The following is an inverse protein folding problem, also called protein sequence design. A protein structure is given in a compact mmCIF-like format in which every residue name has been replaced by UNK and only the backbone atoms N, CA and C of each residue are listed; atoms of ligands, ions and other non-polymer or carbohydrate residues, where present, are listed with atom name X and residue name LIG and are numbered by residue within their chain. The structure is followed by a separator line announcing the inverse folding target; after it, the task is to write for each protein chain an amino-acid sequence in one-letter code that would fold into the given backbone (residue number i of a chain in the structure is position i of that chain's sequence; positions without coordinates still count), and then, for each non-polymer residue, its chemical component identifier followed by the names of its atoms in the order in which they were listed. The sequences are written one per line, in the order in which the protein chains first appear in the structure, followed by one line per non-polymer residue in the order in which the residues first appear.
data_IF_676281875488
#
_entry.id   IF_676281875488
#
_cell.length_a   1.000
_cell.length_b   1.000
_cell.length_c   1.000
_cell.angle_alpha   90.00
_cell.angle_beta   90.00
_cell.angle_gamma   90.00
#
_symmetry.space_group_name_H-M   'P 1'
#
loop_
_entity.id
_entity.type
_entity.pdbx_description
1 polymer ?
#
# COMPACT_ATOMS: atom_id res chain seq x y z
N UNK A 1 -7.94 4.55 -4.71
CA UNK A 1 -7.46 3.65 -3.33
C UNK A 1 -6.56 4.32 -1.95
N UNK A 2 -7.51 4.80 -1.48
CA UNK A 2 -7.27 5.01 -0.01
C UNK A 2 -6.01 4.11 0.45
N UNK A 3 -5.22 4.25 1.31
CA UNK A 3 -4.71 3.45 2.32
C UNK A 3 -5.14 2.53 3.16
N UNK A 4 -6.17 1.53 3.01
CA UNK A 4 -7.13 1.18 3.91
C UNK A 4 -6.09 0.50 5.16
N UNK A 5 -6.16 1.41 5.95
CA UNK A 5 -5.60 1.33 7.52
C UNK A 5 -6.58 0.74 8.26
N UNK A 6 -7.77 0.80 7.71
CA UNK A 6 -9.17 -0.56 8.92
C UNK A 6 -9.59 -1.48 7.29
N UNK A 7 -10.26 -2.19 7.76
CA UNK A 7 -10.48 -3.46 7.25
C UNK A 7 -11.71 -3.13 6.22
N UNK A 8 -11.55 -2.73 5.14
CA UNK A 8 -12.46 -2.58 4.38
C UNK A 8 -12.97 -3.97 3.34
N UNK A 9 -14.40 -4.21 3.54
CA UNK A 9 -14.74 -4.88 2.97
C UNK A 9 -15.55 -4.37 1.66
N UNK A 10 -15.39 -4.32 0.19
CA UNK A 10 -15.88 -3.39 -0.88
C UNK A 10 -17.17 -3.94 -1.93
N UNK A 11 -18.02 -3.99 -2.09
CA UNK A 11 -19.27 -4.70 -3.24
C UNK A 11 -18.95 -3.46 -4.07
N UNK A 12 -18.37 -3.68 -5.06
CA UNK A 12 -18.15 -2.71 -6.25
C UNK A 12 -19.38 -3.27 -7.55
N UNK A 13 -19.95 -2.21 -7.96
CA UNK A 13 -21.05 -3.11 -9.00
C UNK A 13 -20.14 -2.59 -10.25
N UNK A 14 -19.92 -3.25 -11.58
CA UNK A 14 -19.67 -2.93 -13.19
C UNK A 14 -21.05 -2.09 -13.25
N UNK A 15 -20.84 -1.00 -14.45
CA UNK A 15 -21.25 -0.71 -15.26
C UNK A 15 -21.00 -0.43 -16.66
N UNK A 16 -21.86 -1.05 -17.30
CA UNK A 16 -21.26 -1.22 -18.69
C UNK A 16 -21.05 0.03 -19.18
N UNK A 17 -19.85 0.20 -19.55
CA UNK A 17 -19.39 1.70 -20.02
C UNK A 17 -18.77 1.64 -21.18
N UNK A 18 -19.90 2.54 -22.16
CA UNK A 18 -19.76 3.28 -23.40
C UNK A 18 -18.26 3.81 -23.92
N UNK A 19 -17.14 3.70 -24.50
CA UNK A 19 -15.84 5.03 -24.62
C UNK A 19 -16.54 6.30 -24.80
N UNK A 20 -15.56 7.62 -23.74
CA UNK A 20 -16.17 8.79 -23.73
C UNK A 20 -14.73 9.39 -22.82
N UNK A 21 -13.64 10.07 -23.33
CA UNK A 21 -12.89 10.85 -22.14
C UNK A 21 -13.52 11.83 -21.06
N UNK A 22 -13.75 11.17 -19.91
CA UNK A 22 -14.25 11.71 -18.92
C UNK A 22 -13.00 11.89 -17.65
N UNK A 23 -13.03 12.09 -16.77
CA UNK A 23 -12.77 11.18 -15.41
C UNK A 23 -13.20 10.26 -14.93
N UNK A 24 -12.34 9.49 -14.38
CA UNK A 24 -13.05 8.27 -13.91
C UNK A 24 -14.38 8.18 -13.06
N UNK A 25 -15.36 7.78 -13.25
CA UNK A 25 -16.92 7.90 -12.38
C UNK A 25 -15.99 7.62 -11.11
N UNK A 26 -16.68 8.03 -9.62
CA UNK A 26 -16.27 7.23 -8.51
C UNK A 26 -17.34 5.92 -8.52
N UNK A 27 -16.50 4.72 -8.92
CA UNK A 27 -17.04 4.00 -8.82
C UNK A 27 -17.79 3.73 -7.71
N UNK A 28 -19.22 3.25 -7.65
CA UNK A 28 -20.17 3.00 -6.86
C UNK A 28 -19.90 1.68 -6.10
N UNK A 29 -19.42 2.11 -4.54
CA UNK A 29 -19.26 0.76 -3.51
C UNK A 29 -20.33 1.13 -2.39
N UNK A 30 -20.40 -0.28 -1.63
CA UNK A 30 -20.93 0.00 -0.26
C UNK A 30 -19.39 -0.87 0.36
N UNK A 31 -18.95 -0.12 1.97
CA UNK A 31 -18.04 -0.75 2.59
C UNK A 31 -18.96 -1.31 3.99
N UNK A 32 -18.37 -2.08 4.20
CA UNK A 32 -18.24 -3.12 5.16
C UNK A 32 -17.20 -2.79 5.89
N UNK A 33 -16.49 -2.16 7.05
CA UNK A 33 -15.72 -2.50 7.97
C UNK A 33 -15.54 -3.84 9.00
N UNK A 34 -14.29 -4.54 8.36
CA UNK A 34 -14.37 -5.36 9.35
C UNK A 34 -13.27 -5.25 10.62
N UNK A 35 -14.09 -4.86 12.46
CA UNK A 35 -13.09 -5.02 13.59
C UNK A 35 -11.89 -6.61 13.36
N UNK A 36 -11.18 -6.01 13.26
CA UNK A 36 -9.56 -6.49 13.39
C UNK A 36 -9.06 -6.80 14.73
N UNK A 37 -9.78 -6.55 15.68
CA UNK A 37 -9.40 -6.54 17.16
C UNK A 37 -10.00 -7.23 17.77
N UNK A 38 -11.65 -7.99 17.09
CA UNK A 38 -12.11 -9.11 17.72
C UNK A 38 -12.16 -10.28 17.09
N UNK A 39 -12.65 -11.47 17.29
CA UNK A 39 -12.81 -12.86 16.64
C UNK A 39 -13.48 -12.32 15.29
N UNK A 40 -13.09 -12.59 13.90
CA UNK A 40 -14.06 -12.34 12.71
C UNK A 40 -15.30 -13.07 12.44
N UNK A 41 -16.12 -11.93 12.58
CA UNK A 41 -17.34 -12.87 12.40
C UNK A 41 -17.72 -13.85 11.42
N UNK A 42 -18.63 -14.73 11.82
CA UNK A 42 -18.52 -15.67 10.92
C UNK A 42 -18.92 -15.59 9.09
N UNK A 43 -19.75 -14.90 8.69
CA UNK A 43 -20.46 -14.53 7.85
C UNK A 43 -19.00 -13.89 7.03
N UNK A 44 -17.91 -13.21 8.09
CA UNK A 44 -16.83 -12.73 7.14
C UNK A 44 -16.40 -13.64 6.99
N UNK A 45 -16.31 -14.99 7.44
CA UNK A 45 -14.98 -16.13 7.35
C UNK A 45 -15.19 -16.96 6.72
N UNK A 46 -16.69 -17.22 5.75
CA UNK A 46 -17.68 -17.56 4.72
C UNK A 46 -17.40 -16.66 3.26
N UNK A 47 -16.50 -15.45 4.02
CA UNK A 47 -16.20 -14.45 2.32
C UNK A 47 -14.48 -15.13 2.58
N UNK A 48 -13.85 -14.93 3.35
CA UNK A 48 -12.14 -14.62 3.28
C UNK A 48 -11.93 -15.69 4.44
N UNK A 49 -12.41 -17.18 4.20
CA UNK A 49 -11.63 -18.36 5.74
C UNK A 49 -10.07 -17.63 6.13
N UNK A 50 -9.26 -16.65 5.29
CA UNK A 50 -7.88 -16.28 6.11
C UNK A 50 -8.36 -15.09 7.09
N UNK A 51 -9.17 -14.66 7.21
CA UNK A 51 -9.52 -13.65 8.01
C UNK A 51 -9.23 -12.29 7.72
N UNK A 52 -8.53 -12.10 6.58
CA UNK A 52 -7.64 -10.82 6.78
C UNK A 52 -8.53 -9.90 5.28
N UNK A 53 -7.94 -9.14 5.11
CA UNK A 53 -8.50 -7.70 4.66
C UNK A 53 -6.99 -7.07 3.51
N UNK A 54 -7.95 -6.57 2.72
CA UNK A 54 -9.01 -6.56 1.71
C UNK A 54 -9.99 -7.61 1.36
N UNK A 55 -11.07 -7.42 1.10
CA UNK A 55 -11.66 -8.57 0.51
C UNK A 55 -12.72 -7.84 -0.28
N UNK A 56 -12.99 -7.84 -1.64
CA UNK A 56 -14.29 -7.82 -2.04
C UNK A 56 -15.22 -8.57 -3.14
N UNK A 57 -16.61 -8.37 -3.45
CA UNK A 57 -17.71 -9.29 -4.02
C UNK A 57 -18.00 -8.04 -5.02
N UNK A 58 -17.65 -8.47 -6.48
CA UNK A 58 -17.90 -8.30 -7.30
C UNK A 58 -18.75 -8.58 -8.06
N UNK A 59 -19.94 -8.11 -8.77
CA UNK A 59 -21.50 -8.16 -9.51
C UNK A 59 -20.95 -7.40 -10.79
N UNK A 60 -21.55 -8.12 -11.72
CA UNK A 60 -21.75 -7.28 -13.36
C UNK A 60 -23.16 -7.72 -14.06
N UNK A 61 -24.37 -7.11 -13.47
CA UNK A 61 -25.46 -7.47 -13.93
C UNK A 61 -26.08 -8.27 -14.89
N UNK A 62 -26.02 -9.54 -15.14
CA UNK A 62 -26.67 -10.65 -16.16
C UNK A 62 -25.10 -11.16 -16.87
N UNK A 63 -24.26 -11.31 -16.07
CA UNK A 63 -23.07 -11.42 -16.36
C UNK A 63 -22.13 -12.13 -15.05
N UNK A 64 -22.42 -12.16 -14.11
CA UNK A 64 -21.17 -11.97 -13.09
C UNK A 64 -22.45 -12.04 -11.92
N UNK A 65 -23.03 -13.11 -11.40
CA UNK A 65 -23.98 -12.86 -10.03
C UNK A 65 -22.98 -12.32 -8.74
N UNK A 66 -22.12 -13.00 -8.61
CA UNK A 66 -21.06 -12.83 -7.36
C UNK A 66 -19.72 -13.11 -7.40
N UNK A 67 -18.50 -12.61 -7.73
CA UNK A 67 -17.43 -13.49 -7.28
C UNK A 67 -16.49 -12.69 -6.07
N UNK A 68 -15.72 -13.55 -5.31
CA UNK A 68 -14.96 -13.13 -4.52
C UNK A 68 -13.94 -12.98 -4.48
N UNK A 69 -13.20 -11.54 -4.15
CA UNK A 69 -11.42 -11.36 -4.50
C UNK A 69 -11.32 -10.90 -3.41
N UNK A 70 -9.71 -11.50 -2.83
CA UNK A 70 -9.23 -10.99 -1.99
C UNK A 70 -7.57 -11.40 -2.55
N UNK A 71 -6.40 -10.73 -1.38
CA UNK A 71 -5.62 -10.20 -1.25
C UNK A 71 -5.37 -9.11 -2.07
N UNK A 72 -4.53 -7.70 -1.33
CA UNK A 72 -4.78 -6.75 -1.67
C UNK A 72 -4.29 -6.06 -3.06
N UNK A 73 -3.25 -6.95 -3.60
CA UNK A 73 -2.24 -7.07 -4.98
C UNK A 73 -3.58 -7.22 -5.33
N UNK A 74 -4.18 -8.32 -5.64
CA UNK A 74 -5.00 -8.85 -6.54
C UNK A 74 -6.11 -7.96 -7.15
N UNK A 75 -6.82 -7.86 -5.93
CA UNK A 75 -7.92 -6.35 -5.76
C UNK A 75 -7.50 -5.20 -6.58
N UNK A 76 -6.37 -4.98 -5.97
CA UNK A 76 -5.94 -3.72 -6.62
C UNK A 76 -5.78 -3.57 -8.14
N UNK A 77 -5.25 -4.40 -8.71
CA UNK A 77 -4.78 -5.07 -10.27
C UNK A 77 -5.93 -5.49 -10.74
N UNK A 78 -7.44 -6.16 -10.15
CA UNK A 78 -8.34 -6.36 -10.73
C UNK A 78 -9.32 -4.73 -10.80
N UNK A 79 -9.06 -4.31 -9.88
CA UNK A 79 -9.74 -2.80 -10.03
C UNK A 79 -9.08 -1.75 -11.04
N UNK A 80 -7.71 -1.92 -11.52
CA UNK A 80 -7.30 -1.67 -12.61
C UNK A 80 -7.70 -1.70 -13.37
N UNK A 81 -7.98 -3.13 -13.81
CA UNK A 81 -8.21 -3.33 -15.16
C UNK A 81 -9.77 -3.69 -15.83
N UNK A 82 -10.18 -3.54 -14.15
CA UNK A 82 -11.77 -3.64 -15.00
C UNK A 82 -12.24 -2.20 -14.74
N UNK A 83 -11.61 -1.81 -14.30
CA UNK A 83 -11.76 0.02 -14.52
C UNK A 83 -10.53 1.11 -14.64
N UNK A 84 -10.28 1.26 -16.03
CA UNK A 84 -9.11 1.91 -16.85
C UNK A 84 -8.97 3.03 -16.13
N UNK A 85 -7.66 3.71 -15.55
CA UNK A 85 -7.72 4.90 -15.18
C UNK A 85 -5.94 5.29 -15.29
N UNK A 86 -5.60 6.48 -14.85
CA UNK A 86 -3.86 6.75 -15.36
C UNK A 86 -3.10 5.98 -13.93
N UNK A 87 -3.96 5.35 -13.17
CA UNK A 87 -2.77 4.70 -12.59
C UNK A 87 -1.98 3.45 -13.03
N UNK A 88 -3.01 2.48 -13.72
CA UNK A 88 -2.09 1.86 -14.56
C UNK A 88 -2.47 1.32 -16.14
N UNK A 89 -1.74 2.23 -16.94
CA UNK A 89 -2.32 2.09 -18.40
C UNK A 89 -2.63 0.96 -18.63
N UNK A 90 -4.11 0.64 -19.78
CA UNK A 90 -4.18 -0.75 -20.24
C UNK A 90 -2.91 -1.54 -20.88
N UNK A 91 -3.04 -2.58 -20.79
CA UNK A 91 -1.49 -2.99 -21.83
C UNK A 91 -1.23 -3.29 -23.15
N UNK A 92 -2.24 -2.71 -23.50
CA UNK A 92 -2.95 -1.98 -25.46
C UNK A 92 -2.85 -0.65 -25.18
N UNK A 93 -2.81 0.56 -24.75
CA UNK A 93 -3.26 1.81 -24.53
C UNK A 93 -2.05 2.50 -25.80
N UNK A 94 -0.93 1.85 -25.09
CA UNK A 94 0.51 2.34 -26.23
C UNK A 94 1.56 1.51 -26.03
N UNK A 95 2.34 1.48 -27.21
CA UNK A 95 3.60 0.61 -27.34
C UNK A 95 4.54 0.53 -26.44
N UNK A 96 4.56 1.07 -25.29
CA UNK A 96 5.41 1.49 -23.95
C UNK A 96 4.51 1.20 -23.00
N UNK A 97 3.18 0.97 -22.94
CA UNK A 97 2.29 0.31 -21.85
C UNK A 97 2.60 -1.21 -20.98
N UNK A 98 3.24 -2.24 -22.11
CA UNK A 98 3.08 -3.39 -21.56
C UNK A 98 4.83 -3.27 -20.35
N UNK A 99 5.91 -2.33 -21.08
CA UNK A 99 7.04 -1.76 -20.33
C UNK A 99 7.00 -1.49 -19.53
N UNK A 100 6.10 0.11 -19.17
CA UNK A 100 5.40 0.50 -18.22
C UNK A 100 5.04 -0.39 -16.87
N UNK A 101 3.67 -1.55 -17.33
CA UNK A 101 2.92 -2.09 -16.49
C UNK A 101 4.54 -3.22 -15.74
N UNK A 102 5.09 -3.70 -16.70
CA UNK A 102 6.46 -4.50 -16.27
C UNK A 102 7.44 -4.18 -15.32
N UNK A 103 7.86 -2.65 -15.24
CA UNK A 103 8.45 -2.05 -14.14
C UNK A 103 7.64 -1.79 -13.16
N UNK A 104 6.45 -0.98 -12.85
CA UNK A 104 5.40 -0.81 -11.49
C UNK A 104 5.83 -1.99 -10.93
N UNK A 105 5.44 -3.63 -11.36
CA UNK A 105 5.61 -4.94 -10.77
C UNK A 105 6.83 -4.95 -10.59
N UNK A 106 7.82 -4.59 -10.96
CA UNK A 106 9.28 -5.17 -10.49
C UNK A 106 9.23 -4.25 -9.27
N UNK A 107 8.90 -3.13 -9.57
CA UNK A 107 9.23 -2.07 -8.42
C UNK A 107 8.55 -2.32 -6.80
N UNK A 108 6.89 -2.67 -7.07
CA UNK A 108 6.02 -3.79 -6.03
C UNK A 108 6.57 -4.82 -5.60
N UNK A 109 7.08 -5.56 -6.27
CA UNK A 109 7.77 -6.51 -6.31
C UNK A 109 9.39 -6.91 -5.24
N UNK A 110 9.91 -5.89 -5.97
CA UNK A 110 11.46 -5.56 -5.30
C UNK A 110 10.58 -5.15 -4.13
N UNK A 111 9.78 -4.15 -3.61
CA UNK A 111 9.42 -3.70 -2.01
C UNK A 111 8.95 -5.09 -1.31
N UNK A 112 8.13 -5.91 -1.74
CA UNK A 112 7.51 -6.78 -0.77
C UNK A 112 8.11 -8.05 -0.75
N UNK A 113 9.40 -8.22 -1.35
CA UNK A 113 10.11 -9.21 -1.61
C UNK A 113 11.60 -8.94 -0.78
N UNK A 114 12.09 -7.86 -1.04
CA UNK A 114 13.20 -7.51 0.41
C UNK A 114 12.83 -6.39 1.10
N UNK A 115 12.17 -5.83 1.56
CA UNK A 115 11.45 -4.46 2.72
C UNK A 115 10.30 -4.97 3.67
N UNK A 116 10.01 -6.30 3.44
CA UNK A 116 8.53 -6.83 4.07
C UNK A 116 9.19 -6.60 5.40
N UNK A 117 10.13 -7.26 5.54
CA UNK A 117 10.85 -8.34 7.11
C UNK A 117 11.18 -7.27 7.82
N UNK A 118 11.80 -5.64 7.33
CA UNK A 118 12.48 -5.08 7.94
C UNK A 118 12.03 -4.12 9.31
N UNK A 119 10.74 -3.90 8.94
CA UNK A 119 9.94 -3.04 10.11
C UNK A 119 9.54 -3.98 11.11
N UNK A 120 8.85 -5.30 10.83
CA UNK A 120 9.09 -6.28 12.12
C UNK A 120 9.93 -6.38 12.88
N UNK A 121 11.33 -6.52 12.03
CA UNK A 121 12.66 -7.02 12.25
C UNK A 121 12.77 -5.65 13.75
N UNK A 122 12.62 -4.90 12.80
CA UNK A 122 13.52 -3.52 13.73
C UNK A 122 12.44 -3.19 15.13
N UNK A 123 11.03 -3.41 14.87
CA UNK A 123 10.10 -3.73 15.45
C UNK A 123 10.16 -4.61 16.96
N UNK A 124 10.60 -6.00 16.79
CA UNK A 124 11.04 -7.03 17.57
C UNK A 124 12.29 -6.52 18.15
N UNK A 125 13.32 -5.94 17.62
CA UNK A 125 14.57 -6.45 17.80
C UNK A 125 14.67 -5.67 19.77
N UNK A 126 15.82 -6.71 20.27
CA UNK A 126 16.25 -5.70 21.72
C UNK A 126 16.58 -3.99 21.30
N UNK A 127 16.22 -3.54 22.66
CA UNK A 127 16.63 -2.01 22.28
C UNK A 127 18.25 -1.72 21.72
N UNK A 128 18.85 -1.84 22.46
CA UNK A 128 20.73 -1.84 21.42
C UNK A 128 20.68 -2.21 20.12
N UNK A 129 19.95 -3.31 19.70
CA UNK A 129 20.21 -3.76 18.30
C UNK A 129 19.14 -3.11 17.43
N UNK A 130 17.96 -2.09 17.78
CA UNK A 130 17.52 -1.47 16.98
C UNK A 130 18.10 -0.74 15.56
N UNK A 131 19.35 -0.27 16.21
CA UNK A 131 20.17 0.98 15.40
C UNK A 131 20.53 -0.04 14.46
N UNK A 132 21.15 -0.85 15.00
CA UNK A 132 21.37 -1.98 13.57
C UNK A 132 20.48 -2.59 12.51
N UNK A 133 19.28 -2.77 13.03
CA UNK A 133 18.20 -3.47 11.97
C UNK A 133 17.78 -2.00 11.16
N UNK A 134 17.79 -0.78 11.49
CA UNK A 134 17.57 0.59 11.20
C UNK A 134 18.51 0.38 10.01
N UNK A 135 19.63 0.44 10.34
CA UNK A 135 20.92 0.54 9.27
C UNK A 135 20.92 -0.89 8.29
N UNK A 136 20.58 -1.58 8.46
CA UNK A 136 20.39 -3.32 7.65
C UNK A 136 19.34 -2.15 6.40
N UNK A 137 17.77 -1.91 7.44
CA UNK A 137 16.73 -1.42 6.41
C UNK A 137 17.71 -0.35 5.40
N UNK A 138 17.72 0.83 6.13
CA UNK A 138 17.69 1.72 4.98
C UNK A 138 18.83 1.52 4.11
N UNK A 139 20.09 0.64 4.56
CA UNK A 139 20.83 0.16 3.57
C UNK A 139 19.95 -0.65 2.19
N UNK A 140 18.93 -1.65 2.86
CA UNK A 140 18.56 -2.38 1.54
C UNK A 140 17.17 -1.34 0.75
N UNK A 141 17.06 -0.11 1.17
CA UNK A 141 16.42 0.76 0.38
C UNK A 141 17.16 1.68 -0.77
N UNK A 142 18.55 1.89 -0.24
CA UNK A 142 19.49 2.32 -1.01
C UNK A 142 19.83 1.57 -2.23
N UNK A 143 19.92 0.13 -1.31
CA UNK A 143 20.54 -0.89 -2.73
C UNK A 143 19.53 -1.14 -3.68
N UNK A 144 18.15 -1.38 -3.07
CA UNK A 144 17.23 -1.91 -3.96
C UNK A 144 15.99 -1.09 -4.64
N UNK A 145 15.67 0.15 -4.21
CA UNK A 145 14.71 1.09 -3.96
C UNK A 145 14.90 2.09 -4.85
N UNK A 146 16.33 2.75 -4.11
CA UNK A 146 16.81 3.91 -4.84
C UNK A 146 17.42 4.06 -6.20
N UNK A 147 17.65 3.02 -6.78
CA UNK A 147 17.82 3.00 -8.46
C UNK A 147 16.69 2.79 -9.18
N UNK A 148 15.85 2.35 -8.39
CA UNK A 148 14.34 1.87 -9.51
C UNK A 148 13.45 3.63 -9.68
N UNK A 149 13.50 4.71 -8.63
CA UNK A 149 13.31 5.55 -8.47
C UNK A 149 14.11 6.76 -9.53
N UNK A 150 15.28 6.30 -10.22
CA UNK A 150 16.14 7.73 -10.85
C UNK A 150 15.50 8.31 -11.86
N UNK A 151 14.32 7.73 -12.36
CA UNK A 151 13.17 8.46 -13.15
C UNK A 151 12.16 9.11 -13.09
N UNK A 152 12.21 8.70 -11.45
CA UNK A 152 10.98 9.66 -10.72
C UNK A 152 10.81 11.15 -11.08
N UNK A 153 9.54 11.07 -11.37
CA UNK A 153 9.01 12.78 -11.47
C UNK A 153 8.76 13.04 -9.55
N UNK A 154 7.44 13.73 -9.48
CA UNK A 154 6.99 13.42 -8.35
C UNK A 154 6.55 11.74 -7.80
N UNK A 155 6.26 11.05 -9.27
CA UNK A 155 6.21 9.63 -8.96
C UNK A 155 6.56 8.94 -9.45
N UNK A 156 6.73 7.41 -9.70
CA UNK A 156 7.79 6.23 -10.43
C UNK A 156 6.99 6.45 -12.10
N UNK A 157 7.94 6.18 -12.54
CA UNK A 157 8.74 6.19 -13.66
C UNK A 157 8.32 8.12 -14.68
N UNK A 158 8.59 8.39 -13.98
CA UNK A 158 8.74 10.12 -14.52
C UNK A 158 7.02 10.76 -14.18
N UNK A 159 5.87 10.33 -13.87
CA UNK A 159 4.53 10.60 -13.73
C UNK A 159 4.39 11.73 -12.62
N UNK A 160 3.27 11.90 -13.47
CA UNK A 160 2.91 13.60 -12.70
C UNK A 160 2.18 13.42 -11.28
N UNK A 161 1.13 12.02 -11.75
CA UNK A 161 -0.03 11.61 -10.57
C UNK A 161 0.90 10.15 -10.63
N UNK A 162 0.02 9.61 -9.20
CA UNK A 162 -0.10 8.48 -8.43
C UNK A 162 0.22 7.47 -9.71
N UNK A 163 0.83 6.48 -9.45
CA UNK A 163 0.78 5.29 -10.17
C UNK A 163 0.22 4.09 -9.54
N UNK A 164 0.18 3.31 -10.22
CA UNK A 164 0.16 2.08 -9.27
C UNK A 164 1.05 1.33 -8.10
N UNK A 165 2.10 1.46 -8.33
CA UNK A 165 3.35 1.46 -7.98
C UNK A 165 3.37 2.15 -5.92
N UNK A 166 2.97 3.46 -6.35
CA UNK A 166 2.50 4.16 -5.18
C UNK A 166 1.26 3.85 -4.57
N UNK A 167 0.30 3.50 -5.33
CA UNK A 167 -0.60 2.42 -4.76
C UNK A 167 -0.80 1.45 -4.03
N UNK A 168 0.03 0.42 -4.22
CA UNK A 168 0.18 -0.47 -3.61
C UNK A 168 1.37 -0.15 -2.06
N UNK A 169 2.29 0.83 -2.13
CA UNK A 169 3.36 0.65 -1.48
C UNK A 169 3.56 1.61 -0.30
N UNK A 170 2.08 2.77 -0.61
CA UNK A 170 2.29 4.35 -0.01
C UNK A 170 1.47 3.65 1.77
N UNK A 171 0.79 2.27 1.83
CA UNK A 171 0.24 2.48 2.95
C UNK A 171 1.59 1.84 4.10
N UNK A 172 1.90 1.56 3.63
CA UNK A 172 3.31 0.80 4.29
C UNK A 172 4.02 2.15 4.62
N UNK A 173 4.85 2.70 3.07
CA UNK A 173 5.34 4.23 3.77
C UNK A 173 4.91 5.03 4.72
N UNK A 174 3.84 5.10 4.56
CA UNK A 174 3.00 6.04 5.95
C UNK A 174 3.39 5.19 7.22
N UNK A 175 3.34 3.86 7.20
CA UNK A 175 3.70 3.25 8.83
C UNK A 175 5.12 3.17 8.78
N UNK A 176 6.06 3.18 8.10
CA UNK A 176 7.64 3.81 8.08
C UNK A 176 7.71 4.67 8.90
N UNK A 177 7.20 5.66 8.42
CA UNK A 177 7.74 7.48 8.87
C UNK A 177 6.62 6.97 10.29
N UNK A 178 5.73 6.69 10.25
CA UNK A 178 4.22 6.76 11.46
C UNK A 178 5.36 5.93 12.77
N UNK A 179 6.19 4.81 12.83
CA UNK A 179 6.65 3.63 13.50
C UNK A 179 9.23 4.38 13.96
N UNK A 180 9.02 4.95 12.66
CA UNK A 180 10.31 5.97 12.94
C UNK A 180 10.06 7.11 13.91
N UNK A 181 9.93 7.17 14.76
CA UNK A 181 9.64 7.60 15.89
C UNK A 181 10.35 7.46 17.44
N UNK A 182 11.30 7.14 17.58
CA UNK A 182 12.68 6.80 18.78
C UNK A 182 11.57 6.41 19.60
N UNK A 183 10.40 5.97 19.68
CA UNK A 183 9.60 4.44 20.75
C UNK A 183 9.68 3.23 20.49
N UNK A 184 9.24 3.15 18.94
CA UNK A 184 9.41 2.29 18.11
C UNK A 184 10.35 1.48 17.56
N UNK A 185 11.00 2.24 16.50
CA UNK A 185 12.02 2.23 15.41
C UNK A 185 12.90 3.42 15.99
N UNK A 186 13.79 3.62 15.84
CA UNK A 186 15.19 4.57 15.53
C UNK A 186 14.56 5.82 14.31
N UNK A 187 14.49 6.79 15.13
CA UNK A 187 14.06 8.30 13.72
C UNK A 187 15.51 8.15 13.09
N UNK A 188 16.13 7.90 13.34
CA UNK A 188 17.96 7.47 12.25
C UNK A 188 17.39 7.18 10.94
N UNK A 189 16.02 6.17 11.02
CA UNK A 189 15.63 5.81 9.45
C UNK A 189 14.75 6.36 8.90
N UNK A 190 14.01 7.81 8.89
CA UNK A 190 13.95 8.89 8.28
C UNK A 190 14.97 9.77 7.88
N UNK A 191 15.77 10.07 8.91
CA UNK A 191 17.03 10.50 8.57
C UNK A 191 17.93 9.93 7.30
N UNK A 192 18.00 8.26 7.38
CA UNK A 192 18.84 7.89 6.54
C UNK A 192 17.90 8.05 5.07
N UNK A 193 16.47 7.67 5.10
CA UNK A 193 16.12 7.45 3.89
C UNK A 193 15.74 9.27 3.09
N UNK A 194 15.78 9.64 4.35
CA UNK A 194 15.59 11.55 3.61
C UNK A 194 17.16 11.53 3.11
N UNK A 195 18.31 11.29 3.40
CA UNK A 195 19.23 11.33 2.87
C UNK A 195 19.85 10.61 1.15
N UNK A 196 18.84 10.06 1.18
CA UNK A 196 18.93 9.13 -0.34
C UNK A 196 17.90 10.28 -1.40
N UNK A 197 18.59 10.89 -2.61
CA UNK A 197 18.04 11.54 -3.04
C UNK A 197 16.69 11.79 -3.80
N UNK A 198 16.37 10.30 -4.34
CA UNK A 198 15.24 10.02 -5.31
C UNK A 198 14.11 9.69 -4.52
N UNK A 199 14.88 8.75 -3.38
CA UNK A 199 13.63 8.61 -2.17
C UNK A 199 13.06 9.69 -1.57
N UNK A 200 14.26 10.23 -1.34
CA UNK A 200 13.43 11.67 -0.04
C UNK A 200 12.22 12.47 -1.31
N UNK A 201 12.78 12.49 -2.27
CA UNK A 201 11.41 13.26 -2.88
C UNK A 201 10.35 12.70 -3.63
N UNK A 202 10.47 11.27 -3.90
CA UNK A 202 9.18 10.48 -4.04
C UNK A 202 8.64 10.40 -2.88
N UNK A 203 9.08 10.01 -1.77
CA UNK A 203 8.19 9.55 0.06
C UNK A 203 7.72 10.72 -0.01
N UNK A 204 8.50 11.88 0.06
CA UNK A 204 7.67 12.90 0.08
C UNK A 204 6.23 13.33 -0.23
N UNK A 205 6.65 13.34 -1.90
CA UNK A 205 5.20 13.73 -2.62
C UNK A 205 4.42 12.55 -2.66
N UNK A 206 4.59 11.03 -2.24
CA UNK A 206 3.42 10.45 -1.93
C UNK A 206 2.91 10.85 -0.92
N UNK A 207 3.69 10.81 0.26
CA UNK A 207 3.26 11.02 1.73
C UNK A 207 2.48 12.50 1.93
N UNK A 208 2.46 13.82 1.38
CA UNK A 208 1.51 14.79 1.17
C UNK A 208 0.06 14.52 0.18
N UNK A 209 0.16 13.30 -0.40
CA UNK A 209 -0.92 13.56 -1.79
C UNK A 209 -2.12 13.07 -0.85
N UNK A 210 -3.51 13.60 -1.27
CA UNK A 210 -4.48 13.90 -0.68
C UNK A 210 -5.38 12.44 -0.30
N UNK A 211 -5.52 11.72 -1.58
CA UNK A 211 -5.99 10.46 -1.79
C UNK A 211 -5.29 9.11 -1.04
N UNK A 212 -3.69 9.50 0.16
CA UNK A 212 -3.44 8.63 0.02
C UNK A 212 -3.29 9.20 1.78
N UNK A 213 -3.55 10.44 2.44
CA UNK A 213 -3.33 10.52 3.52
C UNK A 213 -5.29 11.02 3.97
N UNK A 214 -5.91 10.90 3.14
CA UNK A 214 -7.20 11.45 3.41
C UNK A 214 -8.17 10.50 5.03
N UNK A 215 -7.78 9.33 4.79
CA UNK A 215 -8.28 8.32 6.07
C UNK A 215 -7.17 7.77 6.62
N UNK A 216 -5.92 8.43 6.80
CA UNK A 216 -4.62 8.05 7.71
C UNK A 216 -4.89 8.61 8.91
N UNK A 217 -5.02 8.19 9.62
CA UNK A 217 -4.64 8.84 11.29
C UNK A 217 -3.39 7.93 12.25
N UNK A 218 -2.37 8.57 11.92
CA UNK A 218 -1.22 8.93 12.36
C UNK A 218 -0.85 7.94 13.66
N UNK A 219 -1.67 8.99 15.25
CA UNK A 219 -1.17 8.43 16.11
C UNK A 219 -2.08 7.39 16.83
N UNK A 220 -3.22 7.69 16.00
CA UNK A 220 -4.10 6.50 16.46
C UNK A 220 -3.72 5.26 16.04
N UNK A 221 -3.39 4.77 14.72
CA UNK A 221 -2.61 4.07 13.94
C UNK A 221 -1.38 2.93 14.64
N UNK A 222 -0.72 3.96 15.55
CA UNK A 222 0.31 3.87 16.06
C UNK A 222 0.37 3.49 17.43
N UNK A 223 -0.78 3.92 17.71
CA UNK A 223 -1.07 3.93 19.50
C UNK A 223 -2.14 2.17 19.26
N UNK A 224 -3.53 2.11 18.08
CA UNK A 224 -3.81 0.49 17.87
C UNK A 224 -2.56 -0.38 18.10
N UNK A 225 -1.90 -0.22 17.03
CA UNK A 225 -1.07 -1.34 16.40
C UNK A 225 -0.29 -1.76 17.88
N UNK A 226 0.34 -0.71 18.31
CA UNK A 226 1.38 -0.73 19.85
C UNK A 226 0.28 -1.93 20.81
N UNK A 227 -1.16 -1.28 21.04
CA UNK A 227 -1.82 -2.48 21.93
C UNK A 227 -1.98 -3.34 21.57
N UNK A 228 -2.27 -4.16 20.38
CA UNK A 228 -2.34 -5.05 19.80
C UNK A 228 -1.17 -6.04 19.59
N UNK A 229 -0.03 -5.42 19.08
CA UNK A 229 1.09 -6.28 19.42
C UNK A 229 2.30 -5.98 20.34
N UNK A 230 1.69 -5.75 21.56
CA UNK A 230 2.64 -5.25 22.68
C UNK A 230 3.51 -5.97 23.16
N UNK A 231 2.96 -7.32 23.32
CA UNK A 231 3.35 -8.35 23.96
C UNK A 231 4.72 -9.09 22.67
N UNK A 232 5.25 -8.08 21.63
CA UNK A 232 5.89 -8.72 20.94
C UNK A 232 6.92 -7.10 20.53
N UNK A 233 6.18 -6.23 20.55
CA UNK A 233 7.22 -5.08 20.58
C UNK A 233 7.71 -4.97 21.61
N UNK A 234 9.22 -4.42 21.20
CA UNK A 234 10.10 -3.54 22.35
C UNK A 234 9.92 -2.15 21.85
N UNK A 235 9.99 -1.55 22.99
CA UNK A 235 9.90 0.09 23.23
C UNK A 235 11.01 0.41 23.64
N UNK A 236 11.47 1.30 22.79
CA UNK A 236 12.73 2.26 22.99
C UNK A 236 12.42 3.62 24.78
N UNK A 237 13.61 3.38 25.99
CA UNK A 237 13.01 3.90 26.71
C UNK A 237 12.89 5.76 26.59
#
# INVERSE_FOLDING_TARGET
MAAATNGTVSSAHGQNGTSGGATPPKLPFEETIIDLDTPRPHWYLDINPGGLVPSIKYTVPGLVDSEIIYESAIVAQFLCDAFPSHLLPSSHEDPLAPLGRARINFFVDTWSSKLSAFQMAAMKAPVDEKQAKVDEWAAAVEKEIEPLLADAGPFFGGSKELTFAEAIVAPFLLRWYAFANDKYVPASLVRKLDALPNCSKWSKAVREKESVTKIWDRENYVEAFAKKYGNVLVAMR
#
